data_IF_728303352702
#
_entry.id   IF_728303352702
#
_cell.length_a   1.000
_cell.length_b   1.000
_cell.length_c   1.000
_cell.angle_alpha   90.00
_cell.angle_beta   90.00
_cell.angle_gamma   90.00
#
_symmetry.space_group_name_H-M   'P 1'
#
loop_
_entity.id
_entity.type
_entity.pdbx_description
1 polymer ?
#
# COMPACT_ATOMS: atom_id res chain seq x y z
N UNK A 1 3.87 16.82 -3.83
CA UNK A 1 3.39 16.00 -4.57
C UNK A 1 1.69 15.53 -3.47
N UNK A 2 0.65 16.17 -4.31
CA UNK A 2 -0.63 15.75 -3.62
C UNK A 2 -1.23 14.87 -4.11
N UNK A 3 -1.88 13.64 -3.22
CA UNK A 3 -3.27 12.35 -3.35
C UNK A 3 -4.40 12.84 -3.62
N UNK A 4 -4.86 12.36 -3.71
CA UNK A 4 -6.71 11.82 -3.15
C UNK A 4 -7.14 10.20 -3.64
N UNK A 5 -7.86 9.99 -2.92
CA UNK A 5 -8.76 8.50 -2.81
C UNK A 5 -9.25 8.40 -3.92
N UNK A 6 -9.27 7.22 -4.67
CA UNK A 6 -10.34 7.22 -5.76
C UNK A 6 -12.07 6.78 -5.00
N UNK A 7 -12.59 5.78 -5.68
CA UNK A 7 -13.78 5.50 -5.21
C UNK A 7 -13.91 4.20 -4.47
N UNK A 8 -14.24 3.84 -3.28
CA UNK A 8 -14.61 2.53 -2.76
C UNK A 8 -14.63 1.52 -2.98
N UNK A 9 -13.79 0.51 -2.82
CA UNK A 9 -14.34 -0.83 -3.37
C UNK A 9 -14.70 -1.78 -2.05
N UNK A 10 -14.98 -2.87 -2.25
CA UNK A 10 -15.41 -4.13 -1.14
C UNK A 10 -13.85 -3.56 -0.40
N UNK A 11 -14.38 -3.67 1.12
CA UNK A 11 -13.67 -3.97 1.89
C UNK A 11 -12.51 -3.02 2.68
N UNK A 12 -13.24 -1.82 1.78
CA UNK A 12 -12.23 -0.21 2.13
C UNK A 12 -11.08 -0.18 1.40
N UNK A 13 -10.94 -0.81 -0.24
CA UNK A 13 -9.64 -0.76 -0.51
C UNK A 13 -10.06 0.47 -1.42
N UNK A 14 -9.34 1.33 -1.73
CA UNK A 14 -9.17 2.74 -2.86
C UNK A 14 -7.59 2.64 -3.66
N UNK A 15 -8.01 3.30 -4.56
CA UNK A 15 -6.92 3.93 -5.48
C UNK A 15 -6.23 4.89 -4.70
N UNK A 16 -4.62 5.23 -4.19
CA UNK A 16 -4.13 6.57 -4.27
C UNK A 16 -3.88 7.04 -5.52
N UNK A 17 -4.74 7.90 -5.91
CA UNK A 17 -4.67 8.54 -6.89
C UNK A 17 -3.93 10.23 -7.05
N UNK A 18 -3.07 10.55 -8.02
CA UNK A 18 -2.07 11.62 -8.14
C UNK A 18 -3.51 12.82 -8.16
N UNK A 19 -3.12 13.81 -7.68
CA UNK A 19 -4.40 14.54 -7.45
C UNK A 19 -3.79 15.54 -8.73
N UNK A 20 -3.22 15.90 -9.34
CA UNK A 20 -2.78 17.22 -10.88
C UNK A 20 -2.92 15.95 -12.06
N UNK A 21 -3.65 14.87 -11.69
CA UNK A 21 -3.19 13.72 -12.52
C UNK A 21 -4.24 12.54 -12.14
N UNK A 22 -5.25 12.19 -12.27
CA UNK A 22 -6.53 10.91 -11.22
C UNK A 22 -6.27 10.14 -12.21
N UNK A 23 -5.96 10.14 -13.89
CA UNK A 23 -5.02 8.95 -14.50
C UNK A 23 -4.62 7.94 -14.16
N UNK A 24 -3.75 8.58 -12.94
CA UNK A 24 -2.37 8.09 -12.64
C UNK A 24 -2.76 8.24 -10.89
N UNK A 25 -1.71 5.96 -10.79
CA UNK A 25 -2.21 6.18 -9.13
C UNK A 25 -0.95 5.96 -8.61
N UNK A 26 -0.96 5.21 -7.04
CA UNK A 26 0.13 4.40 -6.35
C UNK A 26 -0.09 3.06 -6.82
N UNK A 27 0.98 2.34 -7.44
CA UNK A 27 0.88 0.90 -7.80
C UNK A 27 2.10 0.30 -7.42
N UNK A 28 2.01 -1.27 -6.95
CA UNK A 28 3.25 -2.22 -7.00
C UNK A 28 3.69 -2.28 -8.69
N UNK A 29 4.78 -1.90 -9.15
CA UNK A 29 5.25 -1.91 -10.10
C UNK A 29 5.13 -3.51 -10.51
N UNK A 30 5.04 -3.91 -12.02
CA UNK A 30 5.29 -5.26 -12.69
C UNK A 30 3.96 -6.28 -12.18
N UNK A 31 2.92 -5.62 -10.82
CA UNK A 31 2.04 -6.62 -10.19
C UNK A 31 2.57 -7.40 -8.99
N UNK A 32 3.87 -7.34 -8.70
CA UNK A 32 4.36 -7.91 -7.79
C UNK A 32 4.12 -7.50 -6.00
N UNK A 33 3.76 -8.54 -5.48
CA UNK A 33 3.11 -8.14 -4.27
C UNK A 33 4.19 -9.00 -3.13
N UNK A 34 5.37 -8.75 -3.39
CA UNK A 34 6.23 -9.39 -1.89
C UNK A 34 7.32 -8.28 -1.90
N UNK A 35 8.48 -8.64 -0.87
CA UNK A 35 9.15 -7.60 -0.02
C UNK A 35 10.20 -7.26 -0.94
N UNK A 36 10.43 -5.73 -1.02
CA UNK A 36 11.76 -4.99 -1.58
C UNK A 36 10.96 -5.08 -3.25
N UNK A 37 9.57 -4.86 -3.47
CA UNK A 37 8.84 -4.87 -4.45
C UNK A 37 9.01 -3.20 -4.66
N UNK A 38 9.09 -2.32 -5.83
CA UNK A 38 9.01 -1.25 -5.81
C UNK A 38 7.88 -0.40 -6.02
N UNK A 39 7.31 0.65 -5.11
CA UNK A 39 6.04 1.52 -5.46
C UNK A 39 6.46 2.44 -6.07
N UNK A 40 5.41 2.57 -7.00
CA UNK A 40 5.22 4.00 -8.05
C UNK A 40 3.95 4.30 -8.56
N UNK A 41 4.35 5.10 -9.27
CA UNK A 41 3.41 5.85 -10.32
C UNK A 41 3.05 5.37 -11.56
N UNK A 42 1.47 4.48 -11.74
CA UNK A 42 1.34 4.18 -12.82
C UNK A 42 0.08 4.55 -13.37
N UNK A 43 -0.45 4.00 -14.50
CA UNK A 43 -1.55 4.18 -15.07
C UNK A 43 -2.93 3.55 -13.83
N UNK A 44 -4.30 4.63 -13.81
CA UNK A 44 -5.26 3.71 -13.10
C UNK A 44 -5.66 2.27 -13.23
N UNK A 45 -5.76 1.97 -12.71
CA UNK A 45 -6.37 0.36 -12.16
C UNK A 45 -7.52 0.22 -11.20
N UNK A 46 -8.22 0.40 -11.27
CA UNK A 46 -9.05 0.28 -9.92
C UNK A 46 -9.44 -1.17 -9.63
N UNK A 47 -9.25 -2.06 -9.89
CA UNK A 47 -9.74 -3.72 -9.84
C UNK A 47 -8.14 -4.28 -10.00
N UNK A 48 -7.71 -3.70 -10.00
CA UNK A 48 -6.08 -4.24 -9.95
C UNK A 48 -5.76 -4.15 -8.42
N UNK A 49 -5.12 -5.51 -7.83
CA UNK A 49 -4.60 -5.73 -6.35
C UNK A 49 -3.58 -4.81 -5.94
N UNK A 50 -2.70 -4.56 -6.85
CA UNK A 50 -1.32 -3.87 -7.09
C UNK A 50 -1.65 -2.36 -7.17
N UNK A 51 -2.78 -2.17 -7.35
CA UNK A 51 -3.37 -0.75 -7.59
C UNK A 51 -4.49 -0.20 -6.22
N UNK A 52 -4.70 -1.21 -5.44
CA UNK A 52 -5.54 -0.52 -4.55
C UNK A 52 -5.24 -0.41 -3.57
N UNK A 53 -5.43 -0.06 -2.16
CA UNK A 53 -4.67 -0.07 -1.10
C UNK A 53 -5.80 0.46 0.29
N UNK A 54 -5.79 -0.59 1.46
CA UNK A 54 -6.61 -0.20 2.62
C UNK A 54 -5.52 0.30 3.91
N UNK A 55 -5.48 1.57 4.25
CA UNK A 55 -5.15 2.07 5.15
C UNK A 55 -5.92 1.69 6.90
N UNK A 56 -4.94 1.11 7.01
CA UNK A 56 -4.90 0.92 8.37
C UNK A 56 -4.05 1.77 9.91
N UNK A 57 -4.87 2.07 10.74
CA UNK A 57 -3.94 2.73 11.49
C UNK A 57 -2.77 1.70 12.04
N UNK A 58 -1.79 2.37 12.02
CA UNK A 58 -0.50 1.16 12.70
C UNK A 58 -0.67 1.24 14.60
N UNK A 59 -1.56 0.46 14.65
CA UNK A 59 -1.55 0.15 16.37
C UNK A 59 -0.12 -0.15 16.56
N UNK A 60 0.40 0.04 17.52
CA UNK A 60 1.94 -0.01 17.31
C UNK A 60 2.51 -1.63 17.67
N UNK A 61 2.76 -1.92 16.79
CA UNK A 61 3.26 -3.78 16.65
C UNK A 61 4.71 -3.57 17.66
N UNK A 62 4.02 -3.90 19.22
CA UNK A 62 5.40 -4.30 19.96
C UNK A 62 6.15 -5.10 19.14
N UNK A 63 6.90 -4.63 19.05
CA UNK A 63 8.21 -5.41 18.53
C UNK A 63 7.99 -6.44 19.62
N UNK A 64 8.21 -7.76 19.07
CA UNK A 64 8.35 -9.19 19.73
C UNK A 64 9.54 -9.01 20.63
N UNK A 65 9.57 -8.66 21.90
CA UNK A 65 10.38 -8.97 22.90
C UNK A 65 11.86 -9.79 22.47
N UNK A 66 13.09 -9.12 21.72
CA UNK A 66 13.92 -9.87 21.65
C UNK A 66 14.32 -11.37 22.46
N UNK A 67 13.87 -12.46 21.94
CA UNK A 67 14.45 -13.62 22.61
C UNK A 67 15.81 -13.64 23.03
N UNK A 68 16.08 -12.76 23.69
CA UNK A 68 17.27 -12.74 24.45
C UNK A 68 17.13 -13.38 25.81
N UNK A 69 17.26 -14.86 25.60
CA UNK A 69 17.18 -15.73 27.12
C UNK A 69 17.70 -16.80 26.45
N UNK A 70 19.08 -17.39 26.31
CA UNK A 70 19.63 -18.37 25.92
C UNK A 70 21.39 -18.69 25.78
N UNK A 71 21.90 -17.76 27.09
CA UNK A 71 23.30 -18.10 26.95
C UNK A 71 23.34 -17.94 28.86
N UNK A 72 22.73 -19.66 28.79
CA UNK A 72 24.04 -20.37 30.68
C UNK A 72 23.93 -21.52 29.90
#
# INVERSE_FOLDING_TARGET
>A
MLWTEGRDHDGGFREVRVLRDTSKTLNTLNGHLYDGTVIGIYSSEPWAENAVWRMAPVEYMQTPAGDNDGIV
#
